data_IF_237751284068
#
_entry.id   IF_237751284068
#
_cell.length_a   1.000
_cell.length_b   1.000
_cell.length_c   1.000
_cell.angle_alpha   90.00
_cell.angle_beta   90.00
_cell.angle_gamma   90.00
#
_symmetry.space_group_name_H-M   'P 1'
#
loop_
_entity.id
_entity.type
_entity.pdbx_description
1 polymer ?
#
# COMPACT_ATOMS: atom_id res chain seq x y z
N UNK A 1 -13.29 16.91 -51.58
CA UNK A 1 -11.46 17.84 -50.72
C UNK A 1 -11.16 17.54 -49.88
N UNK A 2 -10.67 16.66 -49.66
CA UNK A 2 -11.14 15.47 -48.01
C UNK A 2 -9.98 16.21 -47.27
N UNK A 3 -10.50 16.63 -45.70
CA UNK A 3 -10.20 16.82 -44.80
C UNK A 3 -9.08 15.95 -43.68
N UNK A 4 -7.60 15.93 -43.64
CA UNK A 4 -6.99 15.04 -42.46
C UNK A 4 -7.42 14.98 -41.73
N UNK A 5 -7.89 13.61 -41.34
CA UNK A 5 -7.61 12.97 -39.73
C UNK A 5 -7.77 13.41 -38.53
N UNK A 6 -8.34 13.14 -37.84
CA UNK A 6 -8.69 13.23 -36.35
C UNK A 6 -7.60 12.10 -35.97
N UNK A 7 -6.60 11.44 -36.04
CA UNK A 7 -5.78 11.07 -35.45
C UNK A 7 -4.44 11.29 -34.85
N UNK A 8 -4.13 12.42 -34.85
CA UNK A 8 -2.93 13.36 -34.37
C UNK A 8 -3.34 14.05 -32.91
N UNK A 9 -4.25 13.92 -32.72
CA UNK A 9 -4.68 14.52 -31.31
C UNK A 9 -4.68 13.65 -30.11
N UNK A 10 -4.42 12.28 -30.45
CA UNK A 10 -4.95 11.07 -29.77
C UNK A 10 -3.23 10.44 -29.10
N UNK A 11 -2.07 11.21 -30.02
CA UNK A 11 -0.68 10.37 -29.54
C UNK A 11 -0.30 11.31 -29.21
N UNK A 12 -0.72 12.54 -28.70
CA UNK A 12 -0.41 13.57 -27.88
C UNK A 12 -0.76 13.33 -25.78
N UNK A 13 -1.44 12.57 -25.87
CA UNK A 13 -1.84 11.87 -24.07
C UNK A 13 -1.07 10.95 -24.11
N UNK A 14 -0.50 9.86 -24.93
CA UNK A 14 0.55 8.91 -24.22
C UNK A 14 2.12 9.44 -23.99
N UNK A 15 2.61 10.81 -24.61
CA UNK A 15 3.68 11.43 -24.04
C UNK A 15 3.97 12.31 -23.35
N UNK A 16 2.91 12.83 -22.01
CA UNK A 16 2.96 13.23 -20.59
C UNK A 16 3.48 12.33 -20.10
N UNK A 17 4.11 11.17 -20.07
CA UNK A 17 4.42 10.20 -19.61
C UNK A 17 6.21 10.12 -19.22
N UNK A 18 6.84 11.34 -19.79
CA UNK A 18 8.43 11.65 -19.41
C UNK A 18 8.67 12.80 -18.43
N UNK A 19 8.20 13.08 -17.80
CA UNK A 19 8.61 13.90 -16.42
C UNK A 19 8.16 13.17 -15.22
N UNK A 20 8.14 12.13 -14.85
CA UNK A 20 7.89 11.11 -13.33
C UNK A 20 9.49 10.70 -13.02
N UNK A 21 10.55 11.21 -13.31
CA UNK A 21 12.26 10.76 -13.24
C UNK A 21 13.13 11.67 -12.01
N UNK A 22 11.72 12.00 -11.23
CA UNK A 22 12.35 13.22 -9.83
C UNK A 22 11.70 12.50 -8.97
N UNK A 23 10.62 11.36 -8.61
CA UNK A 23 10.13 11.04 -7.33
C UNK A 23 10.59 9.95 -6.85
N UNK A 24 10.30 10.05 -5.43
CA UNK A 24 10.40 8.51 -4.70
C UNK A 24 9.45 7.31 -5.09
N UNK A 25 9.72 6.51 -5.60
CA UNK A 25 8.66 5.04 -5.31
C UNK A 25 8.55 4.72 -4.13
N UNK A 26 9.24 5.72 -2.99
CA UNK A 26 8.26 4.42 -1.33
C UNK A 26 9.35 3.46 -1.05
N UNK A 27 9.08 3.53 0.33
CA UNK A 27 9.94 1.94 0.55
C UNK A 27 10.01 1.00 -0.26
N UNK A 28 10.87 0.13 -0.45
CA UNK A 28 10.90 -0.65 -1.72
C UNK A 28 10.21 -0.97 -2.98
N UNK A 29 10.37 0.66 -3.32
CA UNK A 29 10.19 0.37 -4.75
C UNK A 29 8.58 0.08 -5.25
N UNK A 30 7.64 0.27 -4.06
CA UNK A 30 6.12 0.78 -4.13
C UNK A 30 5.32 1.57 -5.46
N UNK A 31 5.93 2.44 -5.78
CA UNK A 31 5.74 3.75 -6.33
C UNK A 31 5.10 4.69 -5.43
N UNK A 32 4.68 5.44 -6.46
CA UNK A 32 3.62 6.00 -6.17
C UNK A 32 2.06 5.81 -6.16
N UNK A 33 1.44 6.21 -5.12
CA UNK A 33 0.07 6.06 -4.86
C UNK A 33 -0.86 6.90 -5.86
N UNK A 34 -1.98 6.50 -5.95
CA UNK A 34 -2.86 6.99 -6.34
C UNK A 34 -3.74 7.98 -5.42
N UNK A 35 -4.55 9.32 -5.61
CA UNK A 35 -5.16 10.11 -4.69
C UNK A 35 -6.69 8.92 -4.16
N UNK A 36 -6.56 8.52 -2.66
CA UNK A 36 -7.67 8.34 -2.50
C UNK A 36 -7.05 6.32 -2.24
N UNK A 37 -6.26 6.17 -2.75
CA UNK A 37 -6.15 4.85 -2.95
C UNK A 37 -4.63 4.93 -1.97
N UNK A 38 -4.46 3.08 -0.85
CA UNK A 38 -3.39 3.09 -0.26
C UNK A 38 -3.09 1.88 -1.13
N UNK A 39 -1.18 1.56 -1.28
CA UNK A 39 -0.73 0.55 -1.80
C UNK A 39 -0.06 -0.16 -0.51
N UNK A 40 -0.30 -1.58 -0.37
CA UNK A 40 0.18 -1.98 0.69
C UNK A 40 0.78 -3.90 0.39
N UNK A 41 1.68 -4.36 1.07
CA UNK A 41 2.41 -5.06 0.81
C UNK A 41 3.15 -5.53 2.24
N UNK A 42 2.24 -6.71 2.06
CA UNK A 42 2.72 -7.51 3.23
C UNK A 42 3.48 -9.17 2.89
N UNK A 43 4.47 -9.35 3.87
CA UNK A 43 5.21 -10.72 3.68
C UNK A 43 5.29 -11.17 5.05
N UNK A 44 4.75 -12.22 5.13
CA UNK A 44 5.00 -13.40 6.95
C UNK A 44 4.99 -14.52 5.97
N UNK A 45 5.12 -15.58 7.62
CA UNK A 45 5.06 -16.80 7.61
C UNK A 45 4.13 -17.30 7.79
N UNK A 46 3.09 -18.35 7.23
CA UNK A 46 1.88 -19.23 7.67
C UNK A 46 2.25 -20.41 8.54
N UNK A 47 1.80 -20.94 9.66
CA UNK A 47 1.78 -22.41 10.11
C UNK A 47 0.99 -23.12 8.99
N UNK A 48 0.96 -23.64 8.47
CA UNK A 48 0.77 -24.58 7.65
C UNK A 48 0.78 -25.98 7.68
N UNK A 49 -0.62 -27.02 7.80
CA UNK A 49 -0.62 -28.35 7.90
C UNK A 49 -0.46 -28.72 6.11
N UNK A 50 1.00 -29.25 5.66
CA UNK A 50 0.50 -30.04 4.52
C UNK A 50 0.34 -31.36 4.23
N UNK A 51 -0.72 -32.14 3.74
CA UNK A 51 -1.39 -33.09 3.92
C UNK A 51 -0.79 -34.09 2.15
N UNK A 52 0.31 -34.55 2.17
CA UNK A 52 0.75 -35.30 0.61
C UNK A 52 0.00 -36.47 0.47
N UNK A 53 -0.81 -36.25 -0.80
CA UNK A 53 -1.39 -37.28 -1.24
C UNK A 53 -1.07 -37.94 -2.13
N UNK A 54 -0.62 -39.24 -2.04
CA UNK A 54 0.45 -40.34 -3.29
C UNK A 54 0.28 -41.61 -1.89
N UNK A 55 2.31 -42.10 -2.13
CA UNK A 55 2.31 -43.67 -2.12
C UNK A 55 2.10 -43.28 -0.39
N UNK A 56 2.23 -42.63 0.40
CA UNK A 56 2.12 -42.24 1.85
C UNK A 56 2.07 -41.34 2.26
N UNK A 57 0.59 -41.13 3.06
CA UNK A 57 0.12 -39.96 3.20
C UNK A 57 0.91 -39.42 4.36
N UNK A 58 1.64 -38.23 4.01
CA UNK A 58 2.71 -37.57 5.15
C UNK A 58 1.67 -35.99 5.56
N UNK A 59 1.65 -36.27 7.09
CA UNK A 59 0.57 -34.96 7.62
C UNK A 59 2.19 -34.19 7.87
N UNK A 60 2.41 -33.27 7.93
CA UNK A 60 3.78 -31.96 8.50
C UNK A 60 3.21 -30.93 8.28
N UNK A 61 3.53 -30.10 9.74
CA UNK A 61 3.74 -28.81 9.40
C UNK A 61 4.59 -27.91 9.08
N UNK A 62 4.87 -26.63 8.27
CA UNK A 62 5.65 -26.22 7.29
C UNK A 62 5.47 -24.89 7.43
N UNK A 63 6.39 -23.97 7.92
CA UNK A 63 6.32 -22.48 7.38
C UNK A 63 5.93 -22.47 6.65
N UNK A 64 5.19 -21.71 5.49
CA UNK A 64 5.15 -21.78 3.94
C UNK A 64 5.18 -19.80 4.19
N UNK A 65 6.27 -19.42 3.28
CA UNK A 65 5.80 -17.74 3.19
C UNK A 65 4.76 -17.40 2.07
N UNK A 66 4.27 -16.33 2.51
CA UNK A 66 2.77 -15.88 2.24
C UNK A 66 2.67 -14.26 2.02
N UNK A 67 3.01 -13.84 1.08
CA UNK A 67 3.44 -12.52 0.39
C UNK A 67 1.95 -11.83 -0.25
N UNK A 68 1.73 -10.72 0.29
CA UNK A 68 0.57 -9.90 -0.40
C UNK A 68 0.34 -9.09 -0.94
N UNK A 69 0.03 -8.26 -2.13
CA UNK A 69 0.21 -6.70 -2.69
C UNK A 69 -1.41 -6.53 -2.50
N UNK A 70 -1.60 -5.28 -2.12
CA UNK A 70 -2.90 -4.48 -2.21
C UNK A 70 -3.21 -2.83 -2.31
N UNK A 71 -4.16 -3.14 -3.42
CA UNK A 71 -4.95 -1.87 -3.15
C UNK A 71 -6.25 -1.35 -2.91
N UNK A 72 -6.28 -0.30 -2.07
CA UNK A 72 -7.43 -0.32 -1.58
C UNK A 72 -8.04 1.12 -1.15
N UNK A 73 -8.89 1.53 -0.98
CA UNK A 73 -9.58 2.76 -0.52
C UNK A 73 -8.60 3.25 0.58
N UNK A 74 -8.00 4.61 0.93
CA UNK A 74 -8.23 5.02 2.23
C UNK A 74 -8.96 5.18 2.95
N UNK A 75 -10.27 5.54 2.01
CA UNK A 75 -11.05 6.38 2.89
C UNK A 75 -12.58 6.07 2.04
N UNK A 76 -13.65 5.74 2.85
CA UNK A 76 -14.91 5.39 2.41
C UNK A 76 -15.90 6.55 3.04
N UNK A 77 -17.02 6.86 1.81
CA UNK A 77 -18.05 7.19 2.88
C UNK A 77 -19.03 6.08 3.05
N UNK A 78 -20.01 6.60 4.79
CA UNK A 78 -20.77 5.55 5.05
C UNK A 78 -21.90 5.13 3.38
N UNK A 79 -22.39 3.83 3.40
CA UNK A 79 -23.16 3.22 2.35
C UNK A 79 -22.10 3.21 1.03
N UNK A 80 -21.25 3.56 1.10
CA UNK A 80 -19.81 3.65 -0.67
C UNK A 80 -19.80 2.20 -1.03
N UNK A 81 -19.73 1.77 -1.54
CA UNK A 81 -19.66 0.17 -2.24
C UNK A 81 -18.04 0.94 -2.69
N UNK A 82 -17.36 -0.68 -1.72
CA UNK A 82 -15.95 0.08 -2.61
C UNK A 82 -15.62 -1.63 -2.69
N UNK A 83 -14.26 -2.16 -3.17
CA UNK A 83 -13.69 -3.09 -3.37
C UNK A 83 -12.04 -2.93 -2.80
N UNK A 84 -11.43 -4.19 -2.25
CA UNK A 84 -10.44 -4.13 -2.43
C UNK A 84 -9.54 -5.07 -3.55
N UNK A 85 -8.42 -4.74 -4.24
CA UNK A 85 -8.31 -5.34 -5.18
C UNK A 85 -6.48 -5.90 -4.80
N UNK A 86 -6.09 -7.36 -5.08
CA UNK A 86 -5.06 -8.12 -4.21
C UNK A 86 -4.32 -8.89 -5.15
N UNK A 87 -3.44 -9.01 -4.81
CA UNK A 87 -2.56 -10.12 -5.50
C UNK A 87 -1.49 -11.25 -3.95
N UNK A 88 -1.35 -12.28 -4.01
CA UNK A 88 -0.60 -13.27 -3.36
C UNK A 88 0.18 -13.91 -3.92
N UNK A 89 1.49 -14.32 -3.15
CA UNK A 89 2.12 -15.49 -3.36
C UNK A 89 2.59 -16.39 -2.11
N UNK A 90 2.86 -17.36 -2.44
CA UNK A 90 3.15 -18.45 -2.01
C UNK A 90 4.65 -18.84 -1.97
N UNK A 91 5.27 -18.70 -1.20
CA UNK A 91 6.81 -19.44 -1.24
C UNK A 91 6.90 -20.56 -0.58
N UNK A 92 7.56 -21.37 -1.16
CA UNK A 92 7.56 -23.12 -0.85
C UNK A 92 8.90 -23.22 -0.51
N UNK A 93 9.40 -23.32 0.63
CA UNK A 93 10.59 -24.01 1.35
C UNK A 93 11.52 -24.91 0.58
N UNK A 94 12.86 -24.69 0.82
CA UNK A 94 13.69 -25.27 -0.06
C UNK A 94 13.10 -27.17 0.44
N UNK A 95 12.93 -27.43 1.67
CA UNK A 95 12.94 -28.93 2.28
C UNK A 95 11.86 -29.32 1.56
N UNK A 96 10.41 -28.77 1.28
CA UNK A 96 9.58 -29.21 0.31
C UNK A 96 9.86 -29.28 -0.83
N UNK A 97 10.53 -28.31 -1.39
CA UNK A 97 11.05 -28.50 -3.20
C UNK A 97 12.04 -29.46 -3.36
N UNK A 98 12.90 -29.69 -2.42
CA UNK A 98 13.87 -31.09 -2.55
C UNK A 98 13.02 -32.36 -2.56
N UNK A 99 12.19 -32.34 -1.80
CA UNK A 99 11.01 -33.79 -1.49
C UNK A 99 10.59 -33.89 -2.85
N UNK A 100 9.59 -32.83 -3.51
CA UNK A 100 8.66 -33.00 -4.79
C UNK A 100 9.81 -33.14 -5.76
N UNK A 101 10.99 -32.29 -5.89
CA UNK A 101 12.52 -32.88 -6.74
C UNK A 101 12.56 -33.88 -6.77
N UNK A 102 12.78 -34.64 -5.79
CA UNK A 102 13.51 -36.03 -5.98
C UNK A 102 12.14 -37.24 -6.24
N UNK A 103 11.09 -36.66 -6.00
CA UNK A 103 9.64 -37.48 -6.13
C UNK A 103 9.24 -37.20 -7.46
N UNK A 104 9.98 -36.55 -9.04
CA UNK A 104 10.12 -36.16 -10.15
C UNK A 104 9.87 -35.24 -10.87
N UNK A 105 8.70 -33.72 -9.44
CA UNK A 105 8.44 -32.86 -9.82
C UNK A 105 9.44 -31.70 -11.05
N UNK A 106 9.02 -31.02 -11.66
CA UNK A 106 9.43 -29.68 -12.21
C UNK A 106 8.77 -28.40 -11.94
N UNK A 107 7.71 -28.99 -11.50
CA UNK A 107 6.32 -27.43 -11.62
C UNK A 107 5.70 -27.81 -11.06
N UNK A 108 4.82 -26.83 -9.93
CA UNK A 108 4.25 -26.72 -8.72
C UNK A 108 2.65 -25.99 -9.41
N UNK A 109 1.61 -26.60 -9.72
CA UNK A 109 0.06 -25.71 -10.14
C UNK A 109 -0.87 -26.44 -9.15
N UNK A 110 -2.27 -25.66 -9.60
CA UNK A 110 -3.02 -25.65 -8.63
C UNK A 110 -4.26 -25.08 -8.67
N UNK A 111 -4.95 -25.14 -7.07
CA UNK A 111 -6.32 -24.24 -7.36
C UNK A 111 -6.17 -23.79 -5.78
N UNK A 112 -6.43 -22.55 -5.84
CA UNK A 112 -6.93 -22.20 -4.42
C UNK A 112 -8.30 -22.73 -3.89
N UNK A 113 -8.81 -23.24 -2.28
CA UNK A 113 -9.54 -23.85 -2.22
C UNK A 113 -10.46 -22.69 -1.32
N UNK A 114 -9.67 -22.23 -0.32
CA UNK A 114 -10.36 -20.70 0.31
C UNK A 114 -8.95 -20.00 0.40
N UNK A 115 -9.93 -18.23 0.32
CA UNK A 115 -8.55 -17.52 0.81
C UNK A 115 -9.85 -16.08 1.80
N UNK A 116 -9.86 -16.15 2.97
CA UNK A 116 -10.73 -16.12 4.08
C UNK A 116 -9.93 -14.43 4.17
N UNK A 117 -10.72 -12.89 3.55
CA UNK A 117 -10.86 -12.06 4.29
C UNK A 117 -11.72 -11.47 5.15
N UNK A 118 -11.27 -11.19 6.52
CA UNK A 118 -12.13 -10.57 7.35
C UNK A 118 -12.00 -9.14 7.06
N UNK A 119 -13.04 -8.55 7.23
CA UNK A 119 -13.20 -7.05 7.19
C UNK A 119 -14.27 -6.73 8.24
N UNK A 120 -14.23 -6.97 9.62
CA UNK A 120 -14.97 -6.49 10.55
C UNK A 120 -15.28 -4.88 10.61
N UNK A 121 -16.48 -4.15 10.58
CA UNK A 121 -16.87 -2.54 9.98
C UNK A 121 -17.65 -2.77 8.80
N UNK A 122 -17.26 -3.65 8.20
CA UNK A 122 -18.04 -3.32 6.42
C UNK A 122 -18.82 -4.92 6.42
N UNK A 123 -19.98 -4.55 5.23
CA UNK A 123 -20.41 -5.91 5.06
C UNK A 123 -20.03 -6.43 3.87
N UNK A 124 -20.27 -7.85 3.50
CA UNK A 124 -19.93 -8.81 4.36
C UNK A 124 -18.62 -8.95 5.43
N UNK A 125 -18.50 -8.94 7.02
CA UNK A 125 -17.53 -8.94 7.46
C UNK A 125 -16.40 -10.06 7.26
N UNK A 126 -16.67 -11.49 6.49
CA UNK A 126 -15.90 -11.68 6.21
C UNK A 126 -16.26 -12.52 4.67
N UNK A 127 -14.93 -12.13 3.47
CA UNK A 127 -15.34 -12.86 2.32
C UNK A 127 -14.74 -13.68 1.80
N UNK A 128 -14.68 -15.02 1.24
CA UNK A 128 -13.88 -16.26 0.77
C UNK A 128 -13.96 -15.79 -0.48
N UNK A 129 -12.98 -15.29 -0.97
CA UNK A 129 -12.61 -14.95 -2.37
C UNK A 129 -12.04 -16.20 -3.37
N UNK A 130 -12.16 -17.26 -2.84
CA UNK A 130 -11.39 -18.06 -3.79
C UNK A 130 -13.20 -19.28 -4.25
N UNK A 131 -14.09 -18.75 -3.14
CA UNK A 131 -15.30 -19.84 -3.45
C UNK A 131 -16.49 -19.04 -4.65
N UNK A 132 -15.94 -17.99 -4.93
CA UNK A 132 -16.73 -16.91 -5.73
C UNK A 132 -15.99 -17.14 -7.50
N UNK A 133 -14.56 -17.20 -7.24
CA UNK A 133 -13.71 -17.64 -8.65
C UNK A 133 -13.20 -18.37 -8.41
N UNK A 134 -13.31 -19.35 -9.92
CA UNK A 134 -12.00 -20.65 -10.05
C UNK A 134 -10.47 -19.90 -10.03
N UNK A 135 -10.21 -19.84 -8.37
CA UNK A 135 -8.72 -19.29 -8.48
C UNK A 135 -8.06 -20.26 -8.74
N UNK A 136 -7.23 -20.07 -9.84
CA UNK A 136 -5.95 -21.52 -10.31
C UNK A 136 -4.55 -20.79 -9.62
N UNK A 137 -3.82 -21.44 -9.54
CA UNK A 137 -2.29 -21.46 -9.27
C UNK A 137 -1.48 -22.26 -10.83
N UNK A 138 -1.12 -20.65 -11.33
CA UNK A 138 -0.68 -21.52 -12.67
C UNK A 138 0.66 -22.19 -12.66
N UNK A 139 1.05 -22.79 -12.97
CA UNK A 139 2.21 -23.63 -13.41
C UNK A 139 4.03 -22.75 -12.92
N UNK A 140 4.15 -22.69 -12.32
CA UNK A 140 5.36 -22.27 -11.89
C UNK A 140 7.06 -23.55 -11.30
N UNK A 141 7.86 -22.88 -12.15
CA UNK A 141 8.96 -23.80 -12.15
C UNK A 141 9.56 -24.26 -10.13
N UNK A 142 9.33 -24.95 -10.35
CA UNK A 142 10.10 -26.02 -8.62
C UNK A 142 11.96 -25.83 -9.00
N UNK A 143 12.39 -24.68 -7.62
CA UNK A 143 13.74 -24.63 -7.37
C UNK A 143 14.36 -25.56 -6.15
N UNK A 144 15.05 -26.11 -6.75
CA UNK A 144 15.79 -27.64 -5.81
C UNK A 144 16.89 -26.74 -4.72
N UNK A 145 17.20 -25.98 -5.28
CA UNK A 145 18.26 -25.18 -4.98
C UNK A 145 17.83 -23.66 -3.82
N UNK A 146 16.52 -23.45 -3.77
CA UNK A 146 16.34 -22.20 -3.18
C UNK A 146 14.50 -22.00 -2.59
N UNK A 147 13.97 -21.17 -2.81
CA UNK A 147 12.35 -21.29 -2.92
C UNK A 147 11.96 -21.13 -4.37
N UNK A 148 10.59 -21.62 -4.27
CA UNK A 148 9.57 -21.83 -5.39
C UNK A 148 8.45 -20.83 -4.96
N UNK A 149 8.55 -19.67 -5.90
CA UNK A 149 7.51 -18.85 -6.24
C UNK A 149 6.12 -19.20 -6.94
N UNK A 150 4.85 -19.26 -6.25
CA UNK A 150 3.42 -19.31 -6.74
C UNK A 150 2.69 -18.31 -6.44
N UNK A 151 3.02 -17.47 -7.67
CA UNK A 151 1.53 -16.10 -7.83
C UNK A 151 0.45 -16.05 -8.08
N UNK A 152 -0.34 -15.63 -7.18
CA UNK A 152 -1.72 -15.96 -7.44
C UNK A 152 -2.54 -14.82 -7.71
N UNK A 153 -3.60 -15.01 -8.51
CA UNK A 153 -3.46 -16.09 -9.92
C UNK A 153 -2.95 -15.96 -10.82
N UNK A 154 -1.32 -15.38 -10.78
CA UNK A 154 -0.37 -15.15 -11.45
C UNK A 154 0.29 -14.07 -11.28
N UNK A 155 1.27 -13.72 -12.37
CA UNK A 155 2.29 -12.77 -12.11
C UNK A 155 1.21 -11.53 -13.37
N UNK A 156 0.99 -10.53 -12.24
CA UNK A 156 0.37 -9.24 -13.22
C UNK A 156 -0.99 -9.33 -12.87
N UNK A 157 -1.72 -10.48 -12.21
CA UNK A 157 -3.07 -11.04 -12.52
C UNK A 157 -3.64 -10.08 -10.63
N UNK A 158 -5.11 -10.07 -10.25
CA UNK A 158 -5.43 -9.64 -8.89
C UNK A 158 -6.66 -10.20 -8.90
N UNK A 159 -6.92 -10.70 -7.69
CA UNK A 159 -8.07 -10.90 -6.90
C UNK A 159 -8.87 -9.73 -6.73
N UNK A 160 -10.04 -9.65 -6.71
CA UNK A 160 -11.09 -8.47 -6.25
C UNK A 160 -11.79 -8.79 -5.07
N UNK A 161 -11.95 -8.43 -4.01
CA UNK A 161 -12.40 -8.18 -2.58
C UNK A 161 -13.50 -7.04 -2.22
N UNK A 162 -14.94 -7.94 -3.08
CA UNK A 162 -16.12 -7.14 -2.41
C UNK A 162 -17.11 -7.25 -4.16
N UNK A 163 -18.41 -6.83 -3.92
CA UNK A 163 -18.29 -5.44 -3.08
C UNK A 163 -18.34 -5.62 -1.56
N UNK A 164 -17.64 -4.31 -1.01
CA UNK A 164 -17.83 -4.21 0.30
C UNK A 164 -18.57 -2.96 0.61
N UNK A 165 -19.38 -2.73 1.99
CA UNK A 165 -19.70 -1.49 2.24
C UNK A 165 -20.21 -1.63 4.10
N UNK A 166 -20.22 -0.45 3.85
CA UNK A 166 -20.16 0.20 5.53
C UNK A 166 -21.09 1.17 6.14
N UNK A 167 -21.87 0.31 6.93
CA UNK A 167 -23.42 1.06 7.24
C UNK A 167 -23.29 2.56 8.58
N UNK A 168 -22.24 2.39 9.15
CA UNK A 168 -21.71 3.06 10.28
C UNK A 168 -19.97 3.58 10.12
N UNK A 169 -20.27 5.16 10.33
CA UNK A 169 -18.47 5.67 10.26
C UNK A 169 -17.71 5.16 11.54
N UNK A 170 -16.50 4.68 11.00
CA UNK A 170 -15.48 4.07 11.96
C UNK A 170 -14.44 3.56 10.76
N UNK A 171 -14.04 2.40 11.13
CA UNK A 171 -12.57 2.18 10.55
C UNK A 171 -13.16 0.40 10.23
N UNK A 172 -12.61 -0.08 9.39
CA UNK A 172 -12.69 -1.54 8.27
C UNK A 172 -11.61 -1.87 8.66
N UNK A 173 -10.71 -2.73 9.86
CA UNK A 173 -9.55 -3.33 9.30
C UNK A 173 -9.60 -4.59 9.22
N UNK A 174 -8.48 -4.98 8.29
CA UNK A 174 -8.75 -5.58 6.86
C UNK A 174 -7.33 -7.14 7.75
N UNK A 175 -7.91 -8.02 7.53
CA UNK A 175 -6.94 -9.13 7.95
C UNK A 175 -7.34 -10.60 7.51
N UNK A 176 -6.60 -11.24 7.54
CA UNK A 176 -6.54 -12.87 6.71
C UNK A 176 -7.08 -14.10 7.75
N UNK A 177 -8.12 -14.36 7.26
CA UNK A 177 -8.94 -15.81 7.99
C UNK A 177 -7.78 -17.07 7.67
N UNK A 178 -8.78 -18.03 7.40
CA UNK A 178 -8.11 -19.23 7.12
C UNK A 178 -7.94 -19.74 5.16
N UNK A 179 -6.62 -20.11 4.88
CA UNK A 179 -5.69 -20.13 3.66
C UNK A 179 -6.35 -21.34 3.66
N UNK A 180 -6.88 -22.06 2.19
CA UNK A 180 -6.47 -23.66 1.77
C UNK A 180 -5.99 -23.81 0.53
N UNK A 181 -5.11 -24.28 -0.03
CA UNK A 181 -4.81 -24.59 -0.99
C UNK A 181 -4.84 -26.17 -1.74
N UNK A 182 -5.06 -26.76 -2.91
CA UNK A 182 -4.94 -28.08 -3.24
C UNK A 182 -3.69 -28.04 -4.43
N UNK A 183 -2.60 -27.75 -4.17
CA UNK A 183 -1.56 -27.98 -5.42
C UNK A 183 -1.09 -29.18 -5.91
N UNK A 184 -0.98 -29.29 -6.78
CA UNK A 184 -0.67 -30.68 -7.90
C UNK A 184 0.84 -30.36 -8.19
N UNK A 185 1.95 -31.11 -8.44
CA UNK A 185 3.29 -31.06 -8.85
C UNK A 185 3.02 -31.44 -10.28
N UNK A 186 3.74 -31.04 -11.31
CA UNK A 186 4.04 -31.20 -12.51
C UNK A 186 5.53 -31.61 -12.71
N UNK A 187 5.59 -32.67 -14.30
CA UNK A 187 7.09 -33.04 -14.40
C UNK A 187 7.43 -32.11 -15.64
N UNK A 188 8.56 -32.41 -16.14
CA UNK A 188 9.04 -31.77 -17.53
C UNK A 188 8.08 -31.64 -18.56
N UNK A 189 7.30 -32.25 -18.72
CA UNK A 189 5.65 -32.49 -19.78
C UNK A 189 4.97 -31.42 -19.47
N UNK A 190 4.69 -31.04 -18.13
CA UNK A 190 3.93 -30.25 -17.43
C UNK A 190 2.57 -31.37 -16.95
N UNK A 191 2.63 -32.57 -17.29
CA UNK A 191 2.00 -33.63 -16.85
C UNK A 191 1.66 -34.10 -15.53
N UNK A 192 0.58 -34.14 -14.82
CA UNK A 192 0.50 -33.95 -13.27
C UNK A 192 1.29 -35.26 -12.89
N UNK A 193 2.34 -35.40 -11.75
CA UNK A 193 2.74 -36.54 -11.46
C UNK A 193 1.83 -36.92 -10.12
N UNK A 194 2.47 -38.37 -9.59
CA UNK A 194 1.68 -39.07 -8.63
C UNK A 194 1.25 -38.15 -7.45
N UNK A 195 1.93 -36.57 -6.83
CA UNK A 195 2.00 -36.28 -5.66
C UNK A 195 1.01 -35.11 -5.96
N UNK A 196 0.20 -35.25 -4.87
CA UNK A 196 -0.84 -34.07 -4.77
C UNK A 196 -0.38 -33.17 -3.21
N UNK A 197 -0.99 -32.49 -3.10
CA UNK A 197 -1.25 -31.66 -1.52
C UNK A 197 -2.34 -30.65 -1.20
N UNK A 198 -2.89 -31.13 0.15
CA UNK A 198 -3.44 -30.46 0.33
C UNK A 198 -2.67 -29.20 1.49
N UNK A 199 -2.40 -27.93 1.42
CA UNK A 199 -2.61 -27.04 2.14
C UNK A 199 -3.12 -26.67 2.26
N UNK A 200 -3.42 -26.41 3.95
CA UNK A 200 -4.49 -25.59 5.21
C UNK A 200 -3.76 -24.85 6.23
N UNK A 201 -3.76 -23.62 6.00
CA UNK A 201 -2.91 -22.36 7.34
C UNK A 201 -4.73 -22.18 8.21
N UNK A 202 -4.74 -22.88 9.09
CA UNK A 202 -5.61 -22.43 9.87
C UNK A 202 -5.73 -20.95 10.36
N UNK A 203 -6.55 -20.15 10.54
CA UNK A 203 -7.09 -18.73 10.95
C UNK A 203 -6.27 -18.53 12.13
N UNK A 204 -5.26 -17.51 12.28
CA UNK A 204 -4.69 -17.25 13.58
C UNK A 204 -5.55 -16.65 14.68
N UNK A 205 -5.37 -17.57 15.47
CA UNK A 205 -6.12 -17.29 17.03
C UNK A 205 -6.32 -15.40 17.01
N UNK A 206 -5.76 -14.63 16.56
CA UNK A 206 -5.37 -13.68 16.28
C UNK A 206 -4.96 -12.96 15.12
N UNK A 207 -5.84 -12.39 14.26
CA UNK A 207 -5.22 -12.07 12.94
C UNK A 207 -4.55 -11.26 12.64
N UNK A 208 -3.55 -10.85 12.15
CA UNK A 208 -2.89 -9.58 11.88
C UNK A 208 -3.67 -8.72 11.33
N UNK A 209 -3.72 -7.52 11.52
CA UNK A 209 -4.75 -6.32 10.98
C UNK A 209 -3.37 -6.14 10.11
N UNK A 210 -3.43 -5.92 8.47
CA UNK A 210 -2.67 -5.67 7.67
C UNK A 210 -2.87 -4.17 7.05
N UNK A 211 -3.94 -3.32 7.19
CA UNK A 211 -4.54 -1.99 6.70
C UNK A 211 -5.59 -1.75 7.28
N UNK A 212 -6.13 -0.19 6.97
CA UNK A 212 -7.50 -0.19 7.72
C UNK A 212 -8.07 0.37 6.38
N UNK A 213 -8.84 0.52 6.62
CA UNK A 213 -9.99 1.76 6.03
C UNK A 213 -10.65 2.83 6.82
N UNK A 214 -10.79 3.99 6.53
CA UNK A 214 -11.65 4.71 7.38
C UNK A 214 -12.90 5.23 6.84
N UNK A 215 -13.86 4.89 7.44
CA UNK A 215 -15.57 5.36 6.75
C UNK A 215 -16.00 6.80 7.68
N UNK A 216 -16.40 7.27 6.75
CA UNK A 216 -16.97 9.05 7.26
C UNK A 216 -16.92 9.74 5.97
N UNK A 217 -16.85 11.39 6.56
CA UNK A 217 -17.21 12.10 5.15
C UNK A 217 -18.49 12.25 4.64
N UNK A 218 -18.38 13.21 3.90
CA UNK A 218 -19.63 13.50 2.59
C UNK A 218 -19.80 12.30 2.06
N UNK A 219 -21.25 12.06 1.92
CA UNK A 219 -21.49 10.73 0.99
C UNK A 219 -21.87 10.76 0.03
N UNK A 220 -21.12 9.50 -0.19
CA UNK A 220 -20.61 9.30 -1.73
C UNK A 220 -21.67 7.70 -2.13
N UNK A 221 -22.18 8.00 -3.01
CA UNK A 221 -22.67 6.21 -3.96
C UNK A 221 -21.71 5.75 -5.09
N UNK A 222 -21.05 6.52 -5.67
CA UNK A 222 -19.68 5.90 -6.89
C UNK A 222 -18.99 4.76 -5.93
N UNK A 223 -18.98 3.79 -6.74
CA UNK A 223 -18.67 2.66 -6.33
C UNK A 223 -16.75 3.09 -6.53
N UNK A 224 -16.21 2.53 -5.10
CA UNK A 224 -14.78 2.66 -5.91
C UNK A 224 -13.97 1.27 -5.81
N UNK A 225 -13.73 1.11 -7.50
CA UNK A 225 -12.43 -0.14 -7.30
C UNK A 225 -11.67 0.08 -8.06
N UNK A 226 -10.29 -0.22 -7.04
CA UNK A 226 -8.96 0.55 -7.26
C UNK A 226 -8.55 -0.48 -8.58
N UNK A 227 -7.63 0.15 -9.16
CA UNK A 227 -6.96 -0.88 -10.58
C UNK A 227 -5.57 -0.75 -10.79
N UNK A 228 -4.84 -1.69 -11.80
CA UNK A 228 -3.46 -1.84 -11.86
C UNK A 228 -2.60 -2.52 -10.81
N UNK A 229 -2.98 -3.26 -10.42
CA UNK A 229 -2.01 -4.02 -9.48
C UNK A 229 -0.74 -4.51 -10.05
N UNK A 230 0.27 -3.72 -9.91
CA UNK A 230 1.65 -4.67 -10.25
C UNK A 230 2.17 -5.66 -10.07
N UNK A 231 3.74 -5.86 -10.05
CA UNK A 231 4.10 -6.93 -9.70
C UNK A 231 3.75 -6.43 -7.79
N UNK A 232 4.21 -7.68 -7.47
CA UNK A 232 5.03 -7.92 -6.16
C UNK A 232 5.97 -7.84 -5.55
N UNK A 233 6.64 -6.23 -4.88
CA UNK A 233 8.00 -6.11 -4.52
C UNK A 233 8.32 -7.32 -3.65
N UNK A 234 9.41 -7.40 -3.87
CA UNK A 234 10.09 -8.74 -2.11
C UNK A 234 10.50 -7.24 -1.19
N UNK A 235 9.60 -7.90 0.04
CA UNK A 235 9.94 -6.98 1.11
C UNK A 235 10.78 -8.27 2.59
N UNK A 236 11.06 -7.53 3.27
CA UNK A 236 11.43 -8.16 4.25
C UNK A 236 10.58 -9.67 4.97
N UNK A 237 11.03 -10.77 5.66
CA UNK A 237 9.87 -11.24 5.87
C UNK A 237 9.04 -11.10 7.55
N UNK A 238 8.23 -11.01 7.46
CA UNK A 238 7.37 -10.80 9.05
C UNK A 238 7.45 -9.15 8.89
N UNK A 239 7.08 -8.29 7.31
CA UNK A 239 6.91 -6.87 7.58
C UNK A 239 6.14 -6.64 6.59
N UNK A 240 5.55 -4.86 6.78
CA UNK A 240 4.42 -4.67 5.81
C UNK A 240 5.08 -3.57 5.27
N UNK A 241 4.84 -2.66 4.40
CA UNK A 241 5.05 -1.76 3.31
C UNK A 241 4.33 -1.18 2.81
N UNK A 242 3.66 0.33 2.89
CA UNK A 242 2.67 0.60 2.61
C UNK A 242 2.75 2.29 2.01
N UNK A 243 2.46 2.60 0.76
CA UNK A 243 2.39 3.93 0.13
C UNK A 243 0.59 4.60 0.31
N UNK A 244 0.68 5.59 0.71
CA UNK A 244 -0.81 5.97 0.41
C UNK A 244 -0.92 7.69 -0.37
N UNK A 245 -1.57 7.93 -0.88
CA UNK A 245 -1.59 9.11 -1.84
C UNK A 245 -3.28 9.74 -1.63
N UNK A 246 -2.75 11.04 -1.18
CA UNK A 246 -4.07 11.79 -0.86
C UNK A 246 -3.72 13.54 -1.47
N UNK A 247 -5.21 14.50 -1.39
CA UNK A 247 -5.13 15.88 -1.67
C UNK A 247 -5.33 16.45 -0.37
N UNK A 248 -4.52 17.50 0.21
CA UNK A 248 -4.76 18.70 1.23
C UNK A 248 -5.32 19.42 0.45
N UNK A 249 -5.93 19.99 1.43
CA UNK A 249 -6.82 21.70 0.74
C UNK A 249 -5.48 22.45 1.63
N UNK A 250 -4.71 23.12 0.99
CA UNK A 250 -3.59 24.36 1.72
C UNK A 250 -4.02 25.34 1.73
N UNK A 251 -4.00 26.21 2.67
CA UNK A 251 -4.05 27.63 2.82
C UNK A 251 -2.62 28.07 2.75
N UNK A 252 -2.38 29.07 2.07
CA UNK A 252 -1.18 29.89 1.93
C UNK A 252 -1.31 31.19 2.23
N UNK A 253 -1.72 31.03 3.78
CA UNK A 253 -1.76 32.36 4.36
C UNK A 253 -3.16 33.53 4.13
N UNK A 254 -4.45 32.72 3.40
CA UNK A 254 -5.11 33.36 2.91
C UNK A 254 -4.88 33.91 1.32
N UNK A 255 -3.66 33.84 0.81
CA UNK A 255 -2.95 34.39 -0.60
C UNK A 255 -3.70 33.35 -1.85
N UNK A 256 -3.75 31.83 -1.62
CA UNK A 256 -4.21 31.16 -2.50
C UNK A 256 -4.72 29.90 -1.63
N UNK A 257 -5.67 29.20 -1.73
CA UNK A 257 -6.22 27.84 -1.41
C UNK A 257 -5.84 26.90 -2.83
N UNK A 258 -5.61 26.00 -2.17
CA UNK A 258 -5.83 24.42 -3.25
C UNK A 258 -4.90 23.44 -3.02
N UNK A 259 -5.87 22.77 -3.85
CA UNK A 259 -5.41 21.04 -3.55
C UNK A 259 -3.55 20.72 -3.93
N UNK A 260 -2.84 20.38 -2.59
CA UNK A 260 -1.79 20.07 -2.73
C UNK A 260 -1.80 18.36 -2.65
N UNK A 261 -1.03 17.32 -3.74
CA UNK A 261 -0.88 16.05 -3.80
C UNK A 261 0.23 15.72 -3.49
N UNK A 262 -0.04 14.89 -1.84
CA UNK A 262 0.98 14.12 -1.25
C UNK A 262 0.44 12.34 -2.11
N UNK A 263 1.96 12.09 -1.78
CA UNK A 263 2.14 10.35 -1.86
C UNK A 263 2.88 10.45 -1.21
N UNK A 264 3.10 9.35 0.39
CA UNK A 264 3.75 8.79 1.40
C UNK A 264 3.85 7.82 1.37
N UNK A 265 5.04 7.01 2.00
CA UNK A 265 5.36 5.49 2.50
C UNK A 265 5.93 5.43 3.40
N UNK A 266 5.76 4.47 4.26
CA UNK A 266 6.81 3.81 5.65
C UNK A 266 6.90 2.28 5.36
N UNK A 267 7.15 1.54 6.61
CA UNK A 267 7.24 0.70 6.56
C UNK A 267 6.85 0.09 8.18
N UNK A 268 6.06 -0.55 8.23
CA UNK A 268 6.35 -1.46 10.01
C UNK A 268 7.12 -2.81 9.62
N UNK A 269 7.90 -2.85 10.78
CA UNK A 269 9.41 -3.49 10.79
C UNK A 269 8.83 -4.45 11.16
N UNK A 270 7.79 -4.97 11.87
CA UNK A 270 6.84 -5.95 12.38
C UNK A 270 5.69 -6.28 12.62
N UNK A 271 5.09 -7.36 11.65
CA UNK A 271 4.04 -7.55 11.60
C UNK A 271 3.30 -8.55 13.20
N UNK A 272 4.42 -8.79 14.09
CA UNK A 272 4.03 -9.14 15.30
C UNK A 272 3.07 -8.27 15.66
N UNK A 273 2.15 -8.79 17.49
CA UNK A 273 1.52 -8.27 18.05
C UNK A 273 2.25 -7.47 18.89
N UNK A 274 2.21 -6.15 19.38
CA UNK A 274 2.55 -5.20 20.51
C UNK A 274 2.48 -5.30 21.68
N UNK A 275 2.96 -5.83 22.75
CA UNK A 275 2.60 -5.78 24.03
C UNK A 275 2.18 -4.28 24.35
N UNK A 276 1.17 -4.29 25.22
CA UNK A 276 0.63 -3.31 26.04
C UNK A 276 1.84 -2.34 26.54
N UNK A 277 1.57 -1.04 26.37
CA UNK A 277 2.74 -0.37 26.74
C UNK A 277 4.59 -0.35 25.95
N UNK A 278 4.38 -1.20 24.94
CA UNK A 278 5.31 -1.83 24.10
C UNK A 278 5.34 -0.57 22.97
N UNK A 279 6.61 -0.76 22.25
CA UNK A 279 7.08 0.02 21.46
C UNK A 279 6.26 -0.13 19.61
N UNK A 280 5.57 1.03 19.25
CA UNK A 280 5.11 1.05 17.61
C UNK A 280 6.52 1.62 17.09
N UNK A 281 6.40 1.18 15.90
CA UNK A 281 7.28 1.43 15.24
C UNK A 281 7.14 2.06 13.46
N UNK A 282 7.14 3.46 12.97
CA UNK A 282 7.05 3.52 11.65
C UNK A 282 8.51 3.80 11.19
N UNK A 283 9.21 3.07 9.98
CA UNK A 283 10.69 3.11 9.84
C UNK A 283 10.42 3.51 7.78
N UNK A 284 11.60 3.83 8.01
CA UNK A 284 11.77 4.23 6.28
C UNK A 284 10.42 5.69 5.74
N UNK A 285 10.09 6.20 6.38
CA UNK A 285 9.38 7.26 5.87
C UNK A 285 9.84 8.09 4.73
N UNK A 286 8.85 8.01 3.61
CA UNK A 286 9.30 8.90 2.42
C UNK A 286 8.10 9.13 1.93
N UNK A 287 8.06 10.67 0.85
CA UNK A 287 7.09 10.62 0.51
C UNK A 287 7.59 11.97 -0.98
N UNK A 288 5.91 12.10 -1.72
CA UNK A 288 6.01 13.00 -2.42
C UNK A 288 5.37 14.09 -2.42
N UNK A 289 5.96 15.33 -2.98
CA UNK A 289 4.69 16.70 -2.53
C UNK A 289 4.35 16.81 -3.81
N UNK A 290 3.06 17.01 -4.80
CA UNK A 290 3.31 17.22 -6.41
C UNK A 290 2.14 18.25 -6.53
N UNK A 291 2.74 19.13 -7.27
CA UNK A 291 1.80 20.75 -7.49
C UNK A 291 0.88 20.20 -8.25
N UNK A 292 -0.27 20.65 -7.88
CA UNK A 292 -1.30 20.28 -8.75
C UNK A 292 -1.75 21.80 -9.97
N UNK A 293 -1.96 20.90 -11.09
CA UNK A 293 -2.21 22.35 -11.93
C UNK A 293 -2.88 23.72 -11.72
N UNK A 294 -4.21 23.05 -10.86
CA UNK A 294 -4.80 24.30 -10.17
C UNK A 294 -4.02 25.29 -9.14
N UNK A 295 -3.20 24.36 -8.31
CA UNK A 295 -2.27 25.75 -7.57
C UNK A 295 -1.53 26.36 -8.25
N UNK A 296 -0.55 25.64 -9.36
CA UNK A 296 0.18 26.41 -9.95
C UNK A 296 -0.20 27.34 -10.66
N UNK A 297 -1.53 27.48 -11.65
CA UNK A 297 -2.45 28.54 -12.28
C UNK A 297 -2.58 29.47 -11.54
N UNK A 298 -2.97 29.23 -9.67
CA UNK A 298 -3.54 30.20 -9.28
C UNK A 298 -2.22 30.89 -9.11
N UNK A 299 -1.50 30.02 -8.43
CA UNK A 299 0.04 30.90 -7.68
C UNK A 299 0.56 32.07 -9.23
N UNK A 300 0.33 31.63 -10.71
CA UNK A 300 1.00 32.63 -11.88
C UNK A 300 -0.18 33.36 -12.01
N UNK A 301 -1.29 33.26 -11.47
CA UNK A 301 -1.98 34.65 -11.61
C UNK A 301 -2.14 35.45 -10.83
N UNK A 302 -1.36 35.51 -9.61
CA UNK A 302 -0.86 36.24 -8.57
C UNK A 302 0.21 36.47 -9.02
N UNK A 303 1.79 35.77 -9.03
CA UNK A 303 3.31 36.35 -9.21
C UNK A 303 3.34 35.94 -10.20
N UNK A 304 2.72 36.50 -11.42
CA UNK A 304 3.03 35.34 -12.91
C UNK A 304 5.23 35.24 -13.43
N UNK A 305 5.65 36.23 -12.75
CA UNK A 305 7.33 35.64 -12.72
C UNK A 305 7.47 34.88 -11.86
N UNK A 306 6.85 34.37 -10.72
CA UNK A 306 7.70 33.27 -10.18
C UNK A 306 7.68 31.71 -11.10
N UNK A 307 8.90 31.60 -11.06
CA UNK A 307 9.46 30.24 -11.43
C UNK A 307 9.65 28.97 -11.03
N UNK A 308 9.83 28.95 -9.78
CA UNK A 308 10.34 28.03 -8.94
C UNK A 308 10.11 28.70 -7.13
N UNK A 309 10.17 27.66 -6.09
CA UNK A 309 10.19 27.81 -5.23
C UNK A 309 10.95 27.42 -4.15
N UNK A 310 11.21 27.29 -2.91
CA UNK A 310 11.79 27.15 -1.87
C UNK A 310 10.54 26.39 -0.40
N UNK A 311 10.82 25.48 -0.61
CA UNK A 311 9.19 24.59 0.20
C UNK A 311 10.02 24.48 1.82
N UNK A 312 9.93 24.52 2.54
CA UNK A 312 10.14 24.27 3.57
C UNK A 312 8.90 23.66 4.97
N UNK A 313 8.57 22.27 4.92
CA UNK A 313 7.43 21.76 5.86
C UNK A 313 8.35 22.08 7.16
N UNK A 314 7.87 22.39 8.33
CA UNK A 314 7.45 22.72 9.63
C UNK A 314 6.98 21.36 10.78
N UNK A 315 5.74 21.23 10.07
CA UNK A 315 4.80 20.43 10.53
C UNK A 315 4.27 19.15 9.34
N UNK A 316 4.61 18.01 9.24
CA UNK A 316 3.79 17.12 9.20
C UNK A 316 3.21 15.71 10.36
N UNK A 317 2.25 15.85 10.58
CA UNK A 317 1.63 15.18 11.85
C UNK A 317 0.77 13.83 11.59
N UNK A 318 1.45 13.15 12.36
CA UNK A 318 0.49 11.65 12.65
C UNK A 318 -0.42 12.00 13.92
N UNK A 319 -1.81 11.53 13.58
CA UNK A 319 -2.48 10.53 14.66
C UNK A 319 -2.53 9.68 15.14
N UNK A 320 -2.55 9.31 16.37
CA UNK A 320 -3.01 7.62 16.68
C UNK A 320 -4.20 7.38 17.58
N UNK A 321 -5.04 6.52 17.70
CA UNK A 321 -5.56 6.11 17.91
C UNK A 321 -5.50 4.51 18.87
N UNK A 322 -5.93 4.41 20.41
CA UNK A 322 -5.67 3.36 20.60
C UNK A 322 -3.66 3.43 21.34
N UNK A 323 -3.08 4.56 21.26
CA UNK A 323 -1.24 4.66 21.23
C UNK A 323 -1.26 5.90 21.63
N UNK A 324 0.19 6.53 22.37
CA UNK A 324 0.48 7.64 22.82
C UNK A 324 2.08 8.06 22.08
N UNK A 325 2.08 8.99 21.69
CA UNK A 325 0.93 10.33 21.87
C UNK A 325 0.25 10.74 21.03
N UNK A 326 -0.96 11.13 21.21
CA UNK A 326 -2.42 11.01 20.22
C UNK A 326 -1.98 11.61 18.96
N UNK A 327 -0.72 12.77 19.23
CA UNK A 327 -0.37 13.91 17.83
C UNK A 327 1.41 13.73 17.56
N UNK A 328 2.00 13.50 16.84
CA UNK A 328 3.63 13.70 16.90
C UNK A 328 3.67 14.41 15.41
N UNK A 329 4.38 15.34 15.64
CA UNK A 329 5.51 15.84 14.46
C UNK A 329 6.86 14.28 13.84
N UNK A 330 6.25 14.54 12.40
CA UNK A 330 7.49 12.95 11.77
C UNK A 330 8.89 13.74 11.64
N UNK A 331 8.39 15.17 11.32
CA UNK A 331 9.69 15.97 11.24
C UNK A 331 10.64 15.82 11.91
N UNK A 332 11.97 16.56 11.52
CA UNK A 332 12.82 16.41 12.45
C UNK A 332 13.05 17.93 12.94
N UNK A 333 13.64 18.30 13.89
CA UNK A 333 13.87 19.79 14.44
C UNK A 333 14.62 20.60 13.16
N UNK A 334 13.96 21.54 13.13
CA UNK A 334 14.30 22.46 11.89
C UNK A 334 13.37 22.54 10.85
N UNK A 335 12.57 21.07 10.62
CA UNK A 335 11.87 21.00 9.55
C UNK A 335 12.91 20.00 8.10
N UNK A 336 12.31 20.43 6.94
CA UNK A 336 12.14 19.85 6.21
C UNK A 336 12.40 20.63 5.04
N UNK A 337 13.77 21.40 3.84
CA UNK A 337 13.76 22.16 3.13
C UNK A 337 13.97 21.29 2.00
N UNK A 338 13.39 21.70 0.91
CA UNK A 338 13.31 21.52 -0.85
C UNK A 338 13.19 22.76 -1.74
N UNK A 339 14.53 22.98 -2.27
CA UNK A 339 14.80 24.06 -3.04
C UNK A 339 14.50 23.62 -4.31
N UNK A 340 14.42 24.68 -5.11
CA UNK A 340 14.18 24.95 -6.17
C UNK A 340 13.41 23.81 -7.37
N UNK A 341 12.50 24.07 -6.76
CA UNK A 341 11.42 23.27 -6.74
C UNK A 341 10.63 24.38 -7.78
N UNK A 342 10.33 23.61 -9.17
CA UNK A 342 9.73 24.07 -10.26
C UNK A 342 8.09 24.88 -10.33
N UNK A 343 7.87 25.59 -10.44
CA UNK A 343 6.47 26.14 -10.33
C UNK A 343 5.69 25.69 -11.94
N UNK A 344 5.69 24.11 -11.50
CA UNK A 344 5.26 23.76 -12.62
C UNK A 344 4.12 22.74 -12.66
N UNK A 345 2.76 22.65 -13.02
CA UNK A 345 2.05 21.55 -12.69
C UNK A 345 2.59 20.09 -12.99
N UNK A 346 2.45 19.41 -11.41
CA UNK A 346 3.54 18.02 -11.88
C UNK A 346 5.15 17.79 -11.05
N UNK A 347 5.14 18.91 -10.62
CA UNK A 347 6.68 19.34 -10.09
C UNK A 347 6.25 17.86 -9.12
N UNK A 348 7.55 17.59 -8.90
CA UNK A 348 7.99 16.90 -7.43
C UNK A 348 8.97 17.46 -6.53
N UNK A 349 8.70 17.40 -5.21
CA UNK A 349 9.31 18.09 -4.30
C UNK A 349 9.60 16.54 -3.20
N UNK A 350 10.58 15.80 -3.20
CA UNK A 350 11.42 14.17 -2.51
C UNK A 350 11.01 14.85 -1.22
N UNK A 351 10.67 13.96 0.03
CA UNK A 351 10.90 14.29 1.06
C UNK A 351 10.88 13.31 2.24
N UNK A 352 12.70 12.88 2.43
CA UNK A 352 13.76 13.49 2.43
C UNK A 352 13.95 14.13 0.86
N UNK A 353 14.78 14.70 0.66
CA UNK A 353 14.87 15.29 -0.83
C UNK A 353 16.16 14.31 -1.37
N UNK A 354 16.88 13.71 -0.14
CA UNK A 354 17.68 12.64 -1.04
C UNK A 354 17.14 11.15 -0.85
N UNK A 355 15.92 10.72 -0.68
CA UNK A 355 14.95 9.60 -0.60
C UNK A 355 15.11 8.96 -2.08
N UNK A 356 15.38 7.40 -1.95
CA UNK A 356 15.27 6.27 -1.07
C UNK A 356 16.82 6.21 -0.26
N UNK A 357 17.09 6.91 -0.49
CA UNK A 357 19.55 6.74 -0.07
C UNK A 357 19.31 7.08 1.17
N UNK A 358 18.29 8.51 1.38
CA UNK A 358 18.19 8.65 3.57
C UNK A 358 16.42 8.86 3.45
N UNK A 359 15.93 8.28 4.26
CA UNK A 359 14.44 8.28 4.74
C UNK A 359 14.55 9.31 6.32
N UNK A 360 12.98 9.56 6.57
CA UNK A 360 13.04 9.68 7.67
C UNK A 360 13.26 9.35 8.90
N UNK A 361 13.50 9.67 9.91
CA UNK A 361 14.00 8.93 11.40
C UNK A 361 12.66 7.94 11.70
N UNK A 362 12.90 7.11 12.37
CA UNK A 362 11.67 6.22 13.03
C UNK A 362 10.92 6.83 13.89
N UNK A 363 9.37 7.02 13.91
CA UNK A 363 8.93 7.41 14.55
C UNK A 363 8.00 5.76 15.10
N UNK A 364 7.63 6.75 16.79
CA UNK A 364 7.68 5.67 17.47
C UNK A 364 6.14 6.16 18.70
N UNK A 365 5.30 4.83 19.00
CA UNK A 365 4.23 5.38 19.42
C UNK A 365 4.48 4.47 20.53
N UNK A 366 3.89 4.70 21.74
CA UNK A 366 3.66 3.34 22.77
C UNK A 366 2.07 3.04 22.64
N UNK A 367 2.58 1.79 22.93
CA UNK A 367 1.45 0.82 22.59
C UNK A 367 0.08 0.78 23.86
N UNK A 368 -1.13 1.37 23.50
CA UNK A 368 -2.39 1.81 24.46
C UNK A 368 -2.65 0.21 25.03
N UNK A 369 -3.97 -0.40 25.03
CA UNK A 369 -4.28 -1.22 25.97
C UNK A 369 -4.61 -2.85 24.80
N UNK A 370 -4.32 -3.72 25.73
CA UNK A 370 -4.20 -4.66 25.79
C UNK A 370 -5.42 -5.47 24.87
N UNK A 371 -5.34 -6.23 23.80
CA UNK A 371 -6.89 -6.53 22.86
C UNK A 371 -7.23 -5.30 22.26
N UNK A 372 -6.85 -4.36 21.36
CA UNK A 372 -7.08 -3.33 20.82
C UNK A 372 -6.22 -3.13 19.71
N UNK A 373 -6.45 -2.44 18.55
CA UNK A 373 -5.98 -2.09 17.28
C UNK A 373 -5.56 -0.61 17.70
N UNK A 374 -3.79 -0.29 17.73
CA UNK A 374 -3.19 0.96 17.58
C UNK A 374 -3.83 1.30 15.92
N UNK A 375 -4.22 2.38 15.63
CA UNK A 375 -3.97 3.04 13.89
C UNK A 375 -3.00 3.90 14.12
N UNK A 376 -2.55 4.26 13.63
CA UNK A 376 -1.93 5.69 13.09
C UNK A 376 -2.29 6.36 11.55
N UNK A 377 -2.61 7.41 11.93
CA UNK A 377 -3.13 7.83 10.69
C UNK A 377 -2.68 9.52 10.40
N UNK A 378 -3.07 10.10 9.25
CA UNK A 378 -2.54 10.91 8.50
C UNK A 378 -3.36 12.30 9.03
N UNK A 379 -2.79 13.50 9.67
CA UNK A 379 -3.47 14.50 10.25
C UNK A 379 -3.16 15.68 9.34
N UNK A 380 -2.73 16.80 10.29
CA UNK A 380 -2.60 18.14 9.02
C UNK A 380 -0.57 17.97 8.66
N UNK A 381 -0.25 19.40 8.31
CA UNK A 381 1.12 20.06 7.57
C UNK A 381 0.83 21.32 7.95
N UNK A 382 2.22 21.72 8.03
CA UNK A 382 2.28 23.28 8.07
C UNK A 382 4.11 23.36 7.21
N UNK A 383 4.33 24.65 6.85
CA UNK A 383 5.45 25.25 6.65
C UNK A 383 5.59 26.43 6.05
N UNK A 384 6.41 26.58 5.06
CA UNK A 384 6.43 28.20 4.09
C UNK A 384 7.28 27.39 2.92
N UNK A 385 6.96 28.54 1.71
CA UNK A 385 7.17 28.38 0.59
C UNK A 385 8.17 29.82 0.69
N UNK A 386 8.66 29.73 -0.12
CA UNK A 386 9.94 31.37 -0.82
C UNK A 386 9.69 31.12 -2.54
N UNK A 387 8.59 31.82 -3.04
CA UNK A 387 8.53 32.10 -4.51
C UNK A 387 9.73 32.94 -5.08
N UNK A 388 10.44 32.50 -6.20
CA UNK A 388 11.53 33.09 -6.63
C UNK A 388 11.29 33.11 -8.36
N UNK A 389 12.21 34.26 -8.59
CA UNK A 389 12.02 34.57 -10.03
C UNK A 389 13.41 33.48 -11.10
N UNK A 390 13.27 33.83 -11.93
CA UNK A 390 14.45 32.89 -12.99
C UNK A 390 15.81 33.55 -12.05
N UNK A 391 16.04 34.32 -11.84
CA UNK A 391 17.31 34.86 -11.09
C UNK A 391 17.69 34.62 -9.72
N UNK A 392 16.82 33.85 -9.02
CA UNK A 392 17.05 33.51 -7.58
C UNK A 392 16.73 34.42 -6.78
N UNK A 393 15.90 35.72 -7.22
CA UNK A 393 15.34 36.63 -6.49
C UNK A 393 14.22 36.60 -5.99
N UNK A 394 13.87 36.47 -4.21
CA UNK A 394 12.92 35.87 -3.76
C UNK A 394 12.14 37.22 -3.92
N UNK A 395 10.89 36.45 -4.63
CA UNK A 395 9.80 37.74 -4.90
C UNK A 395 8.70 37.40 -3.30
N UNK A 396 8.62 36.89 -3.02
CA UNK A 396 7.72 36.52 -1.72
C UNK A 396 7.86 35.36 -0.98
N UNK A 397 7.61 35.83 0.39
CA UNK A 397 7.97 33.91 1.43
C UNK A 397 6.40 34.23 1.75
N UNK A 398 5.80 33.00 1.74
CA UNK A 398 4.41 32.83 2.50
C UNK A 398 4.36 31.60 3.09
N UNK A 399 3.93 31.36 4.60
CA UNK A 399 3.64 30.15 5.34
C UNK A 399 2.34 29.52 4.67
N UNK A 400 2.04 28.02 5.34
CA UNK A 400 0.80 27.72 4.54
C UNK A 400 0.43 26.75 5.85
N UNK A 401 -0.45 26.23 5.47
CA UNK A 401 -1.29 25.37 7.00
C UNK A 401 -2.44 24.33 5.70
N UNK A 402 -2.14 23.19 6.23
CA UNK A 402 -2.99 21.94 5.39
C UNK A 402 -3.66 21.51 6.82
N UNK A 403 -4.91 21.50 6.98
CA UNK A 403 -5.76 20.52 7.69
C UNK A 403 -5.84 19.40 7.50
N UNK A 404 -6.19 18.58 8.67
CA UNK A 404 -6.53 17.29 9.04
C UNK A 404 -6.86 16.90 7.86
N UNK A 405 -7.04 15.83 7.38
CA UNK A 405 -8.06 15.10 6.34
C UNK A 405 -9.03 14.22 7.20
N UNK A 406 -10.72 14.89 6.70
CA UNK A 406 -11.57 14.22 7.41
C UNK A 406 -12.35 13.45 6.37
N UNK A 407 -12.82 11.98 6.71
CA UNK A 407 -12.29 11.63 7.75
C UNK A 407 -10.38 11.59 7.77
N UNK A 408 -9.73 10.46 8.52
CA UNK A 408 -8.63 10.44 8.43
C UNK A 408 -7.94 9.13 7.88
N UNK A 409 -6.98 9.51 7.19
CA UNK A 409 -6.31 8.89 6.49
C UNK A 409 -4.91 7.61 7.35
N UNK A 410 -5.87 6.61 7.03
CA UNK A 410 -4.82 5.31 7.94
C UNK A 410 -3.63 5.38 6.99
N UNK A 411 -2.64 4.84 8.36
CA UNK A 411 -1.35 4.31 7.28
C UNK A 411 -1.06 2.88 7.91
N UNK A 412 -0.92 2.36 8.67
CA UNK A 412 -1.00 1.34 9.50
C UNK A 412 -1.53 0.84 10.77
N UNK A 413 -1.72 -0.14 10.74
CA UNK A 413 -2.41 -0.77 12.15
C UNK A 413 -1.89 -1.62 12.65
N UNK A 414 -1.83 -1.65 14.00
CA UNK A 414 -0.83 -2.28 15.42
C UNK A 414 -1.78 -2.92 16.26
N UNK A 415 -1.40 -4.58 16.13
CA UNK A 415 -2.55 -5.12 17.15
C UNK A 415 -1.64 -5.15 18.21
N UNK A 416 -2.19 -4.76 19.45
CA UNK A 416 -1.77 -4.69 20.68
C UNK A 416 -2.17 -6.58 21.66
N UNK A 417 -0.97 -7.24 22.01
CA UNK A 417 -1.34 -8.18 22.65
C UNK A 417 -2.68 -8.49 23.56
#
# INVERSE_FOLDING_TARGET
>A
MLMPTFKALLSSILLAGAAVAAGTNGPYALGLAPVGIEKGVFNTTLDCTVQVLGLLPLLSQYQIGFGVSALLPGRVSVNQPFSIVAGTRLTIPRSLNNLAGVLGAKFYAGTVDSVVVNTPGATPASTDVAKGGNLTIPASPLNREGVSILEIPGAGKSIVVGPLTASAAGNVIISFGAIAASITTLDSNKQKTLISAKVTCPAQKRPVSLAAITVGGTASTKPIVPTGLGAIPTIPNGQTAGTTGFNYNCDFSGLVQGPVRVSIGAVKPSNAQVASGGKITLAQGQGNIILSATLVNRIKAIVSIADHTSLTLTAFNLVASNATPAKQNILPAGGITVNNLPIKAGAVAVIPPTAPQTTLPDINFTAGKSGSTALISIADAAGSASLRDVDDNEILSIDFTCNALSPTVPVFPYDIQ
#
